data_IF_236813731456
#
_entry.id   IF_236813731456
#
_cell.length_a   1.000
_cell.length_b   1.000
_cell.length_c   1.000
_cell.angle_alpha   90.00
_cell.angle_beta   90.00
_cell.angle_gamma   90.00
#
_symmetry.space_group_name_H-M   'P 1'
#
loop_
_entity.id
_entity.type
_entity.pdbx_description
1 polymer ?
#
# COMPACT_ATOMS: atom_id res chain seq x y z
N UNK A 1 -7.90 9.30 -30.79
CA UNK A 1 -7.37 8.29 -29.76
C UNK A 1 -6.48 7.38 -30.38
N UNK A 2 -5.11 7.40 -30.57
CA UNK A 2 -4.60 6.53 -31.30
C UNK A 2 -4.24 5.30 -30.13
N UNK A 3 -4.13 4.29 -30.97
CA UNK A 3 -4.03 2.51 -30.08
C UNK A 3 -2.43 2.90 -29.81
N UNK A 4 -2.36 1.92 -28.45
CA UNK A 4 -0.59 1.91 -28.25
C UNK A 4 -0.03 0.96 -29.06
N UNK A 5 1.15 1.08 -29.27
CA UNK A 5 1.92 0.24 -30.06
C UNK A 5 2.10 -1.24 -29.36
N UNK A 6 1.17 -2.74 -29.88
CA UNK A 6 1.81 -3.69 -29.46
C UNK A 6 3.34 -4.21 -30.03
N UNK A 7 4.02 -4.30 -28.38
CA UNK A 7 5.45 -4.55 -29.15
C UNK A 7 5.34 -6.29 -29.30
N UNK A 8 5.51 -7.10 -30.17
CA UNK A 8 4.89 -8.18 -30.56
C UNK A 8 6.40 -8.98 -29.82
N UNK A 9 6.19 -9.80 -28.74
CA UNK A 9 7.09 -10.74 -28.51
C UNK A 9 7.90 -11.71 -29.81
N UNK A 10 9.36 -11.10 -29.50
CA UNK A 10 10.07 -12.05 -30.38
C UNK A 10 9.84 -13.74 -30.17
N UNK A 11 9.51 -14.13 -31.43
CA UNK A 11 9.58 -15.78 -31.31
C UNK A 11 10.21 -16.60 -30.64
N UNK A 12 11.49 -16.29 -30.01
CA UNK A 12 12.28 -16.47 -28.90
C UNK A 12 12.11 -16.72 -27.88
N UNK A 13 11.41 -15.37 -27.51
CA UNK A 13 10.90 -15.48 -25.96
C UNK A 13 9.60 -16.60 -26.17
N UNK A 14 8.80 -16.60 -27.15
CA UNK A 14 7.81 -17.61 -26.99
C UNK A 14 8.54 -18.89 -26.91
N UNK A 15 9.46 -19.38 -27.38
CA UNK A 15 10.30 -20.66 -27.34
C UNK A 15 10.97 -20.77 -25.78
N UNK A 16 11.51 -19.53 -25.10
CA UNK A 16 11.84 -19.81 -23.41
C UNK A 16 10.48 -20.05 -22.80
N UNK A 17 9.65 -19.41 -23.07
CA UNK A 17 8.16 -19.69 -21.71
C UNK A 17 7.75 -20.74 -22.70
N UNK A 18 7.77 -21.65 -23.78
CA UNK A 18 7.27 -23.04 -23.91
C UNK A 18 8.11 -24.27 -23.41
N UNK A 19 9.62 -23.18 -23.32
CA UNK A 19 10.49 -24.17 -22.19
C UNK A 19 10.25 -24.71 -21.01
N UNK A 20 10.41 -23.39 -19.98
CA UNK A 20 9.90 -23.14 -18.95
C UNK A 20 8.32 -23.63 -18.52
N UNK A 21 7.40 -23.49 -19.27
CA UNK A 21 5.98 -23.89 -18.79
C UNK A 21 6.29 -25.83 -18.98
N UNK A 22 6.59 -26.38 -19.53
CA UNK A 22 7.26 -27.78 -19.90
C UNK A 22 8.11 -28.17 -18.69
N UNK A 23 9.26 -27.88 -18.19
CA UNK A 23 10.22 -27.92 -16.86
C UNK A 23 9.06 -27.54 -15.63
N UNK A 24 8.32 -26.34 -16.21
CA UNK A 24 7.47 -27.09 -14.64
C UNK A 24 6.41 -27.56 -14.73
N UNK A 25 5.90 -28.25 -15.90
CA UNK A 25 4.87 -29.15 -15.31
C UNK A 25 5.40 -30.84 -15.32
N UNK A 26 6.77 -30.65 -15.72
CA UNK A 26 7.70 -31.94 -15.63
C UNK A 26 7.70 -31.78 -13.95
N UNK A 27 8.52 -30.70 -13.74
CA UNK A 27 8.83 -30.20 -12.03
C UNK A 27 7.37 -30.89 -11.31
N UNK A 28 6.46 -30.04 -11.54
CA UNK A 28 5.34 -30.63 -10.89
C UNK A 28 4.77 -32.06 -10.77
N UNK A 29 4.83 -32.64 -12.01
CA UNK A 29 4.72 -33.64 -12.15
C UNK A 29 5.79 -34.62 -11.14
N UNK A 30 6.42 -34.70 -10.74
CA UNK A 30 7.41 -35.00 -9.88
C UNK A 30 7.53 -34.49 -7.98
N UNK A 31 6.76 -33.12 -7.97
CA UNK A 31 6.82 -32.81 -6.86
C UNK A 31 5.64 -32.42 -6.79
N UNK A 32 4.02 -33.21 -6.65
CA UNK A 32 3.10 -32.54 -6.63
C UNK A 32 2.50 -32.26 -5.45
N UNK A 33 3.15 -32.80 -4.43
CA UNK A 33 2.97 -32.65 -2.63
C UNK A 33 3.77 -31.52 -2.43
N UNK A 34 4.89 -31.20 -3.03
CA UNK A 34 5.53 -29.92 -2.69
C UNK A 34 4.81 -28.35 -2.98
N UNK A 35 4.40 -28.66 -4.31
CA UNK A 35 3.75 -27.78 -5.04
C UNK A 35 2.15 -27.69 -4.50
N UNK A 36 1.76 -28.10 -3.43
CA UNK A 36 0.31 -28.16 -3.13
C UNK A 36 0.52 -27.52 -1.62
N UNK A 37 1.63 -27.93 -1.37
CA UNK A 37 2.58 -27.38 0.44
C UNK A 37 2.23 -26.06 0.25
N UNK A 38 3.06 -25.35 -0.83
CA UNK A 38 3.39 -24.21 -1.37
C UNK A 38 1.52 -23.20 -1.40
N UNK A 39 1.03 -24.01 -2.42
CA UNK A 39 -0.17 -23.20 -2.11
C UNK A 39 -1.17 -23.16 -1.00
N UNK A 40 -0.95 -24.34 -0.41
CA UNK A 40 -1.49 -24.26 1.01
C UNK A 40 -0.89 -23.19 2.30
N UNK A 41 0.39 -23.37 1.85
CA UNK A 41 0.70 -21.96 3.00
C UNK A 41 0.67 -20.39 1.97
N UNK A 42 0.34 -20.47 0.91
CA UNK A 42 -0.04 -19.04 0.56
C UNK A 42 -1.52 -18.99 0.68
N UNK A 43 -2.24 -19.97 0.63
CA UNK A 43 -3.63 -19.79 0.81
C UNK A 43 -3.75 -19.30 2.27
N UNK A 44 -2.99 -19.84 3.41
CA UNK A 44 -3.57 -19.94 4.72
C UNK A 44 -2.62 -18.51 4.90
N UNK A 45 -1.55 -18.15 4.61
CA UNK A 45 -0.96 -16.73 4.81
C UNK A 45 -2.23 -15.62 4.26
N UNK A 46 -2.83 -15.80 3.30
CA UNK A 46 -3.81 -14.72 2.91
C UNK A 46 -5.02 -14.61 3.86
N UNK A 47 -5.26 -15.76 4.04
CA UNK A 47 -7.00 -16.38 5.29
C UNK A 47 -6.29 -15.43 6.72
N UNK A 48 -4.60 -15.60 6.75
CA UNK A 48 -4.55 -15.41 7.82
C UNK A 48 -4.67 -13.29 8.31
N UNK A 49 -4.00 -12.80 7.27
CA UNK A 49 -4.17 -11.81 7.02
C UNK A 49 -5.27 -11.09 6.93
N UNK A 50 -6.11 -11.61 6.15
CA UNK A 50 -7.72 -11.31 5.86
C UNK A 50 -7.93 -11.29 7.01
N UNK A 51 -8.25 -12.12 8.26
CA UNK A 51 -9.05 -12.65 9.49
C UNK A 51 -7.82 -11.41 9.87
N UNK A 52 -6.70 -11.08 10.33
CA UNK A 52 -6.08 -9.75 11.06
C UNK A 52 -6.46 -8.74 10.98
N UNK A 53 -6.97 -8.57 9.82
CA UNK A 53 -7.32 -7.09 9.25
C UNK A 53 -8.69 -7.12 9.83
N UNK A 54 -9.74 -7.71 9.45
CA UNK A 54 -11.33 -7.92 9.75
C UNK A 54 -10.90 -7.94 11.21
N UNK A 55 -10.25 -8.36 12.08
CA UNK A 55 -9.91 -8.20 14.06
C UNK A 55 -9.92 -6.99 13.73
N UNK A 56 -8.99 -6.40 13.47
CA UNK A 56 -8.37 -5.17 13.92
C UNK A 56 -9.57 -4.15 13.44
N UNK A 57 -10.16 -4.21 12.29
CA UNK A 57 -11.29 -3.43 11.94
C UNK A 57 -12.85 -3.48 13.05
N UNK A 58 -12.75 -4.81 13.35
CA UNK A 58 -13.90 -4.91 14.24
C UNK A 58 -13.41 -4.68 15.70
N UNK A 59 -12.62 -4.50 16.29
CA UNK A 59 -11.96 -4.09 17.38
C UNK A 59 -11.78 -2.62 17.10
N UNK A 60 -11.50 -2.07 16.53
CA UNK A 60 -12.31 -0.63 15.86
C UNK A 60 -13.08 -0.25 15.43
N UNK A 61 -14.34 -1.05 15.67
CA UNK A 61 -15.39 -0.44 15.15
C UNK A 61 -16.11 0.50 15.39
N UNK A 62 -16.57 1.97 14.88
CA UNK A 62 -16.89 3.35 15.68
C UNK A 62 -15.56 4.44 15.81
N UNK A 63 -14.26 4.31 15.46
CA UNK A 63 -13.96 5.08 15.26
C UNK A 63 -13.48 5.60 13.73
N UNK A 64 -13.85 6.60 13.57
CA UNK A 64 -13.87 7.95 12.61
C UNK A 64 -12.73 8.85 12.11
N UNK A 65 -12.88 9.00 10.73
CA UNK A 65 -11.91 10.32 10.14
C UNK A 65 -11.78 11.26 11.63
N UNK A 66 -12.61 11.75 12.16
CA UNK A 66 -12.84 12.88 13.41
C UNK A 66 -12.08 12.61 14.41
N UNK A 67 -12.23 11.21 15.01
CA UNK A 67 -10.96 11.02 15.78
C UNK A 67 -9.64 10.84 14.87
N UNK A 68 -9.48 10.52 14.05
CA UNK A 68 -7.65 10.52 13.54
C UNK A 68 -7.52 11.85 13.45
N UNK A 69 -8.31 12.68 12.88
CA UNK A 69 -8.15 14.36 13.15
C UNK A 69 -8.15 14.69 14.03
N UNK A 70 -8.73 14.63 15.43
CA UNK A 70 -8.48 14.92 16.46
C UNK A 70 -6.63 14.52 17.43
N UNK A 71 -6.75 13.84 16.33
CA UNK A 71 -5.06 13.67 17.27
C UNK A 71 -3.84 14.19 16.65
N UNK A 72 -4.62 15.29 16.19
CA UNK A 72 -3.28 16.24 15.08
C UNK A 72 -3.87 17.23 15.52
N UNK A 73 -2.48 18.53 15.85
CA UNK A 73 -3.14 19.60 16.31
C UNK A 73 -3.88 20.80 15.02
N UNK A 74 -4.84 20.76 14.88
CA UNK A 74 -5.74 21.63 13.63
C UNK A 74 -4.75 22.85 13.07
N UNK A 75 -4.38 23.35 13.85
CA UNK A 75 -3.79 25.19 13.57
C UNK A 75 -2.54 24.85 12.84
N UNK A 76 -1.55 23.94 13.31
CA UNK A 76 -0.29 23.59 12.51
C UNK A 76 -0.49 22.68 11.53
N UNK A 77 -1.26 21.44 11.45
CA UNK A 77 -1.41 20.90 10.25
C UNK A 77 -2.83 20.70 9.24
N UNK A 78 -2.48 20.98 8.01
CA UNK A 78 -3.35 21.11 7.29
C UNK A 78 -4.09 19.76 6.98
N UNK A 79 -5.73 19.96 7.28
CA UNK A 79 -6.67 19.59 7.01
C UNK A 79 -6.56 18.90 5.79
N UNK A 80 -5.93 19.04 4.46
CA UNK A 80 -6.33 18.19 3.37
C UNK A 80 -5.21 17.11 3.62
N UNK A 81 -4.06 17.43 4.13
CA UNK A 81 -3.06 16.22 4.11
C UNK A 81 -3.68 14.94 5.43
N UNK A 82 -4.25 15.59 6.22
CA UNK A 82 -5.07 14.80 7.09
C UNK A 82 -5.71 13.93 6.56
N UNK A 83 -6.66 14.42 5.78
CA UNK A 83 -7.63 13.90 5.10
C UNK A 83 -7.15 12.84 4.24
N UNK A 84 -6.16 12.98 3.02
CA UNK A 84 -5.70 12.35 2.39
C UNK A 84 -5.15 11.01 2.48
N UNK A 85 -4.45 11.30 3.81
CA UNK A 85 -3.61 10.13 4.35
C UNK A 85 -4.53 9.63 4.97
N UNK A 86 -5.56 9.73 5.72
CA UNK A 86 -6.55 8.91 6.03
C UNK A 86 -7.19 8.07 4.99
N UNK A 87 -7.69 9.06 4.23
CA UNK A 87 -8.52 8.04 2.97
C UNK A 87 -8.05 7.16 1.92
N UNK A 88 -6.73 7.57 1.31
CA UNK A 88 -5.88 6.70 0.59
C UNK A 88 -5.27 5.31 1.41
N UNK A 89 -4.92 5.84 2.56
CA UNK A 89 -3.96 5.04 3.58
C UNK A 89 -5.47 3.60 3.98
N UNK A 90 -6.41 4.16 4.71
CA UNK A 90 -7.50 3.45 4.73
C UNK A 90 -8.22 3.26 3.16
N UNK A 91 -8.17 3.32 2.70
CA UNK A 91 -8.96 2.62 1.37
C UNK A 91 -7.82 1.43 0.95
N UNK A 92 -6.15 1.76 0.45
CA UNK A 92 -5.76 0.56 0.75
C UNK A 92 -6.09 -0.41 1.47
N UNK A 93 -6.04 -0.23 3.21
CA UNK A 93 -5.91 -1.22 3.48
C UNK A 93 -7.62 -1.53 4.05
N UNK A 94 -8.14 -0.76 3.47
CA UNK A 94 -10.07 -1.40 3.82
C UNK A 94 -10.51 -2.42 3.12
N UNK A 95 -11.67 -2.82 3.12
CA UNK A 95 -12.46 -3.53 1.94
C UNK A 95 -13.00 -2.56 1.29
N UNK A 96 -13.52 -2.75 -0.39
CA UNK A 96 -14.54 -2.43 -0.82
C UNK A 96 -15.82 -1.68 -0.41
N UNK A 97 -16.51 -1.73 0.47
CA UNK A 97 -17.34 -1.06 1.34
C UNK A 97 -16.84 -0.09 2.78
N UNK A 98 -16.03 -0.12 3.37
CA UNK A 98 -15.33 0.18 4.21
C UNK A 98 -13.83 0.50 3.96
N UNK A 99 -13.62 2.33 4.79
CA UNK A 99 -12.17 2.33 4.90
C UNK A 99 -11.54 2.17 6.12
N UNK A 100 -10.49 1.49 6.20
CA UNK A 100 -9.85 0.52 7.68
C UNK A 100 -9.76 2.13 8.39
N UNK A 101 -10.06 1.96 9.98
CA UNK A 101 -10.20 2.83 10.82
C UNK A 101 -8.54 3.21 11.03
N UNK A 102 -8.08 4.57 11.01
CA UNK A 102 -6.44 4.96 11.57
C UNK A 102 -6.44 5.32 12.43
N UNK A 103 -5.26 5.02 12.76
CA UNK A 103 -5.03 5.65 14.26
C UNK A 103 -3.46 6.49 13.76
N UNK A 104 -2.99 7.59 14.10
CA UNK A 104 -1.74 8.53 14.40
C UNK A 104 -0.47 7.74 14.44
N UNK A 105 -0.56 6.54 15.82
CA UNK A 105 0.27 6.24 16.06
C UNK A 105 0.75 4.69 15.76
N UNK A 106 -0.50 4.38 14.48
CA UNK A 106 -0.65 3.12 13.49
C UNK A 106 1.01 3.02 12.85
N UNK A 107 1.72 2.15 13.08
CA UNK A 107 3.18 1.67 12.73
C UNK A 107 2.96 0.92 11.47
N UNK A 108 3.57 1.46 10.29
CA UNK A 108 3.41 1.33 8.58
C UNK A 108 3.66 0.06 8.11
N UNK A 109 5.32 -0.25 8.49
CA UNK A 109 5.97 -1.36 8.68
C UNK A 109 6.10 -2.46 9.55
N UNK A 110 5.48 -2.36 10.57
CA UNK A 110 5.52 -3.53 11.47
C UNK A 110 4.47 -4.58 11.73
N UNK A 111 4.83 -6.17 12.21
CA UNK A 111 4.13 -7.26 11.98
C UNK A 111 2.88 -6.91 12.49
N UNK A 112 3.01 -6.28 14.01
CA UNK A 112 1.78 -5.84 14.64
C UNK A 112 1.27 -4.91 14.07
N UNK A 113 1.63 -4.11 13.16
CA UNK A 113 0.96 -2.71 12.67
C UNK A 113 0.47 -3.01 11.31
N UNK A 114 0.27 -1.79 10.26
CA UNK A 114 -0.43 -2.13 9.31
C UNK A 114 0.44 -2.60 8.26
N UNK A 115 0.91 -3.54 7.82
CA UNK A 115 2.00 -4.56 7.35
C UNK A 115 2.11 -3.83 5.81
N UNK A 116 2.11 -2.37 5.61
CA UNK A 116 2.62 -1.50 4.53
C UNK A 116 3.86 -2.31 4.25
N UNK A 117 4.48 -2.75 3.06
CA UNK A 117 6.01 -3.14 2.77
C UNK A 117 6.08 -1.35 1.74
N UNK A 118 7.36 -0.96 1.28
CA UNK A 118 7.75 -0.15 0.70
C UNK A 118 7.16 0.45 -0.26
N UNK A 119 6.76 -1.40 -1.36
CA UNK A 119 6.11 -1.06 -2.64
C UNK A 119 4.18 0.10 -2.52
N UNK A 120 3.85 -0.79 -1.64
CA UNK A 120 2.78 0.04 -1.15
C UNK A 120 2.52 1.09 -1.21
N UNK A 121 3.63 1.56 -0.01
CA UNK A 121 3.86 3.19 0.89
C UNK A 121 4.20 3.91 -0.81
N UNK A 122 4.62 3.55 -1.70
CA UNK A 122 5.06 4.30 -3.02
C UNK A 122 3.51 4.62 -3.89
N UNK A 123 3.38 3.26 -4.09
CA UNK A 123 1.86 3.76 -4.72
C UNK A 123 0.96 4.52 -4.00
N UNK A 124 0.82 4.26 -2.59
CA UNK A 124 -0.17 5.10 -1.78
C UNK A 124 0.12 6.70 -2.20
N UNK A 125 1.21 6.87 -2.03
CA UNK A 125 2.27 8.38 -1.67
C UNK A 125 1.91 9.16 -2.94
N UNK A 126 1.67 9.03 -3.90
CA UNK A 126 1.42 9.48 -5.19
C UNK A 126 0.22 9.86 -5.45
N UNK A 127 -0.86 8.80 -4.37
CA UNK A 127 -2.33 9.12 -4.55
C UNK A 127 -2.46 10.25 -3.31
N UNK A 128 -1.71 10.08 -2.47
CA UNK A 128 -1.86 11.33 -1.11
C UNK A 128 -1.15 12.47 -1.82
N UNK A 129 -0.40 12.30 -2.75
CA UNK A 129 0.31 14.10 -2.64
C UNK A 129 -0.46 14.66 -3.55
N UNK A 130 -1.05 13.68 -4.54
CA UNK A 130 -2.03 14.27 -5.79
C UNK A 130 -3.48 14.76 -5.27
N UNK A 131 -4.11 14.33 -4.09
CA UNK A 131 -5.15 15.01 -3.10
C UNK A 131 -4.64 15.89 -2.16
N UNK A 132 -3.63 15.96 -1.50
CA UNK A 132 -3.09 16.87 -0.99
C UNK A 132 -2.45 18.01 -1.34
N UNK A 133 -2.66 18.34 -2.71
CA UNK A 133 -1.91 19.07 -3.29
C UNK A 133 -0.48 19.72 -3.18
N UNK A 134 0.56 18.41 -2.61
CA UNK A 134 2.17 18.59 -2.48
C UNK A 134 2.43 17.56 -3.76
N UNK A 135 3.91 18.54 -3.91
CA UNK A 135 4.75 17.86 -4.60
C UNK A 135 5.89 16.35 -3.87
N UNK A 136 6.18 15.66 -4.73
CA UNK A 136 7.04 14.58 -4.42
C UNK A 136 8.41 14.57 -5.17
N UNK A 137 8.33 16.01 -5.52
CA UNK A 137 9.69 16.40 -6.17
C UNK A 137 10.68 16.46 -5.07
N UNK A 138 12.03 15.92 -5.12
CA UNK A 138 12.67 15.72 -4.47
C UNK A 138 12.60 15.33 -2.66
N UNK A 139 11.76 14.48 -2.80
CA UNK A 139 11.13 13.44 -1.56
C UNK A 139 12.30 13.07 -0.30
N UNK A 140 13.50 12.75 -1.12
CA UNK A 140 14.58 12.50 -0.30
C UNK A 140 15.15 13.75 0.63
N UNK A 141 14.84 14.81 -0.02
CA UNK A 141 15.77 15.62 1.12
C UNK A 141 14.97 15.99 2.20
N UNK A 142 13.32 15.65 2.52
CA UNK A 142 12.54 15.56 3.57
C UNK A 142 13.22 15.19 4.51
N UNK A 143 13.34 16.20 5.44
CA UNK A 143 13.92 15.40 7.14
C UNK A 143 13.14 14.22 7.47
N UNK A 144 11.59 13.74 7.12
CA UNK A 144 11.24 12.72 7.55
C UNK A 144 11.46 11.27 6.44
N UNK A 145 11.98 11.57 5.45
CA UNK A 145 11.71 10.46 4.25
C UNK A 145 12.07 9.32 4.86
N UNK A 146 13.48 9.29 5.77
CA UNK A 146 14.13 7.87 5.81
C UNK A 146 13.65 7.43 7.46
N UNK A 147 12.75 8.18 8.14
CA UNK A 147 12.25 8.30 9.48
C UNK A 147 10.44 7.91 9.51
N UNK A 148 10.02 7.59 8.78
CA UNK A 148 8.64 6.93 8.21
C UNK A 148 8.53 5.96 9.10
N UNK A 149 7.91 5.83 10.32
CA UNK A 149 7.32 4.81 10.93
C UNK A 149 5.82 4.31 11.15
N UNK A 150 5.29 5.40 11.11
CA UNK A 150 4.10 5.52 11.78
C UNK A 150 3.16 6.30 11.05
N UNK A 151 1.71 6.65 10.95
CA UNK A 151 0.44 7.37 10.04
C UNK A 151 1.18 8.72 10.55
N UNK A 152 1.88 9.02 11.57
CA UNK A 152 2.08 10.25 11.85
C UNK A 152 2.56 11.18 11.76
N UNK A 153 3.59 10.07 11.40
CA UNK A 153 5.10 10.70 10.63
C UNK A 153 4.90 10.95 9.19
N UNK A 154 3.83 10.06 8.32
CA UNK A 154 3.45 10.48 6.94
C UNK A 154 3.01 11.31 6.91
N UNK A 155 2.26 12.00 7.77
CA UNK A 155 1.22 13.11 8.02
C UNK A 155 2.57 13.86 8.00
N UNK A 156 3.20 14.27 8.68
CA UNK A 156 4.72 15.51 8.70
C UNK A 156 5.36 15.20 8.14
N UNK A 157 5.36 14.00 7.28
CA UNK A 157 6.02 13.96 5.88
C UNK A 157 5.72 14.81 4.35
N UNK A 158 4.11 14.52 4.39
CA UNK A 158 3.77 15.16 3.70
C UNK A 158 3.23 16.61 4.08
N UNK A 159 3.50 17.08 5.00
CA UNK A 159 3.28 18.24 5.58
C UNK A 159 4.65 19.48 5.56
N UNK A 160 6.12 18.33 5.31
CA UNK A 160 7.42 19.10 4.98
C UNK A 160 7.46 19.22 3.51
N UNK A 161 6.17 18.41 2.51
CA UNK A 161 6.50 18.78 1.44
C UNK A 161 5.82 19.98 0.81
N UNK A 162 6.55 20.96 -0.39
CA UNK A 162 6.37 21.67 -1.27
C UNK A 162 4.99 21.35 -1.81
N UNK A 163 3.90 22.92 -1.37
CA UNK A 163 2.56 22.86 -2.54
C UNK A 163 2.59 22.70 -3.79
N UNK A 164 1.94 21.35 -4.71
CA UNK A 164 1.94 21.88 -5.77
C UNK A 164 1.30 23.28 -6.22
N UNK A 165 2.06 24.34 -7.05
CA UNK A 165 1.44 25.60 -7.80
C UNK A 165 0.25 24.76 -8.61
N UNK A 166 -0.79 25.81 -8.21
CA UNK A 166 -2.19 25.71 -9.25
C UNK A 166 -1.63 26.07 -10.60
N UNK A 167 -1.90 25.03 -11.57
CA UNK A 167 -1.53 25.36 -12.96
C UNK A 167 -3.04 26.06 -12.66
#
# INVERSE_FOLDING_TARGET
MPPAPTRKLPPLAWFFFAVLLTAFALSAWNYPVIICLWILLLVASVVFDSWRKQRMIEWRAGESICQFARSFDYRKTDTRIIRAVYEEVGRFLGTKDRLFPLRAADTLFSDDGLKLDSEDLDLIAEDIAFRAGRSLCNAEHNPYFSRITTVADLVAFFMAQPETSPA
#
